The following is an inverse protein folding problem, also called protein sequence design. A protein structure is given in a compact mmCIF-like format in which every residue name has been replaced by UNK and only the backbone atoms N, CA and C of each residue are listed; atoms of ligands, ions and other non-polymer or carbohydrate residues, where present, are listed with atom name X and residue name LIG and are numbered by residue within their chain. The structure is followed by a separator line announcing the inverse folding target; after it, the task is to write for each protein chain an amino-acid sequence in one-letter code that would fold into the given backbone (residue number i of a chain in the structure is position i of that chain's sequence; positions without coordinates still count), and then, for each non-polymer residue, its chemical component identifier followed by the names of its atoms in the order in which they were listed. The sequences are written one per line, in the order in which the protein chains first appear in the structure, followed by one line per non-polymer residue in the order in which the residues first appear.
data_IF_095612126792
#
_entry.id   IF_095612126792
#
_cell.length_a   1.000
_cell.length_b   1.000
_cell.length_c   1.000
_cell.angle_alpha   90.00
_cell.angle_beta   90.00
_cell.angle_gamma   90.00
#
_symmetry.space_group_name_H-M   'P 1'
#
loop_
_entity.id
_entity.type
_entity.pdbx_description
1 polymer ?
#
# COMPACT_ATOMS: atom_id res chain seq x y z
N UNK A 1 -23.67 -14.33 7.82
CA UNK A 1 -22.49 -14.80 6.52
C UNK A 1 -21.22 -14.37 6.87
N UNK A 2 -20.27 -14.95 7.47
CA UNK A 2 -18.84 -14.43 7.62
C UNK A 2 -18.02 -14.04 6.09
N UNK A 3 -17.31 -13.09 6.73
CA UNK A 3 -16.72 -12.01 5.91
C UNK A 3 -15.29 -12.63 5.96
N UNK A 4 -14.33 -13.10 5.36
CA UNK A 4 -13.20 -13.58 5.47
C UNK A 4 -11.90 -12.62 4.48
N UNK A 5 -11.14 -11.71 4.66
CA UNK A 5 -10.56 -11.17 4.31
C UNK A 5 -8.49 -11.59 4.63
N UNK A 6 -7.99 -10.98 3.62
CA UNK A 6 -6.81 -11.51 3.63
C UNK A 6 -6.30 -10.25 3.36
N UNK A 7 -5.16 -10.46 4.87
CA UNK A 7 -4.10 -8.90 4.79
C UNK A 7 -3.07 -9.48 4.50
N UNK A 8 -2.32 -8.59 3.52
CA UNK A 8 -0.72 -8.73 3.84
C UNK A 8 0.02 -7.44 4.46
N UNK A 9 0.83 -7.58 5.50
CA UNK A 9 1.31 -6.86 6.53
C UNK A 9 3.20 -6.28 5.49
N UNK A 10 3.71 -5.28 5.38
CA UNK A 10 4.59 -4.89 4.60
C UNK A 10 5.35 -3.86 5.90
N UNK A 11 6.61 -3.73 6.29
CA UNK A 11 7.11 -2.84 6.68
C UNK A 11 6.92 -1.42 6.04
N UNK A 12 6.99 -0.28 6.40
CA UNK A 12 6.97 1.50 5.59
C UNK A 12 8.47 1.57 5.11
N UNK A 13 9.61 0.79 5.96
CA UNK A 13 10.96 0.85 5.52
C UNK A 13 10.50 0.65 4.17
N UNK A 14 9.86 -0.26 3.12
CA UNK A 14 9.63 -0.56 1.48
C UNK A 14 9.33 0.00 0.90
N UNK A 15 9.00 1.38 1.52
CA UNK A 15 7.85 2.51 1.00
C UNK A 15 8.97 4.18 1.45
N UNK A 16 9.15 4.50 0.24
CA UNK A 16 9.91 5.86 0.06
C UNK A 16 8.71 7.11 0.70
N UNK A 17 9.53 7.59 1.57
CA UNK A 17 9.55 9.12 2.43
C UNK A 17 7.94 10.03 1.47
N UNK A 18 8.57 10.09 0.31
CA UNK A 18 7.65 11.17 -0.51
C UNK A 18 6.16 10.45 -0.78
N UNK A 19 6.37 9.09 -0.97
CA UNK A 19 5.11 8.49 -1.04
C UNK A 19 4.21 8.46 -0.14
N UNK A 20 4.77 8.32 1.49
CA UNK A 20 4.25 8.18 2.55
C UNK A 20 3.50 9.49 2.75
N UNK A 21 4.00 10.72 2.09
CA UNK A 21 2.87 12.08 2.19
C UNK A 21 2.24 12.07 1.49
N UNK A 22 2.43 11.03 0.32
CA UNK A 22 1.29 11.20 -0.62
C UNK A 22 -0.16 10.41 -0.16
N UNK A 23 0.46 9.31 0.58
CA UNK A 23 -0.66 8.85 0.99
C UNK A 23 -1.29 9.07 2.54
N UNK A 24 -0.47 10.15 3.38
CA UNK A 24 -1.39 10.79 4.37
C UNK A 24 -2.32 11.81 3.92
N UNK A 25 -2.59 12.37 2.59
CA UNK A 25 -3.16 13.22 1.88
C UNK A 25 -4.18 12.02 1.15
N UNK A 26 -4.10 11.44 0.60
CA UNK A 26 -5.08 10.57 0.00
C UNK A 26 -6.35 10.27 0.60
N UNK A 27 -6.73 10.03 1.89
CA UNK A 27 -8.02 9.94 2.65
C UNK A 27 -8.92 11.03 2.22
N UNK A 28 -8.25 12.26 1.85
CA UNK A 28 -8.68 13.56 1.96
C UNK A 28 -8.97 14.48 0.19
N UNK A 29 -7.82 13.77 -0.57
CA UNK A 29 -7.28 14.19 -2.09
C UNK A 29 -7.57 13.15 -2.54
N UNK A 30 -7.90 12.01 -2.65
CA UNK A 30 -8.22 11.00 -4.17
C UNK A 30 -7.30 11.01 -5.19
N UNK A 31 -6.30 11.76 -4.80
CA UNK A 31 -5.18 11.73 -5.97
C UNK A 31 -4.45 10.88 -6.56
N UNK A 32 -4.24 9.06 -5.57
CA UNK A 32 -3.86 7.99 -5.96
C UNK A 32 -4.98 7.14 -6.68
N UNK A 33 -6.06 7.43 -6.56
CA UNK A 33 -7.24 6.65 -7.20
C UNK A 33 -7.10 5.27 -6.03
N UNK A 34 -6.97 5.37 -4.85
CA UNK A 34 -6.68 4.51 -3.89
C UNK A 34 -7.63 4.65 -2.42
N UNK A 35 -7.72 3.51 -2.51
CA UNK A 35 -8.80 3.92 -0.85
C UNK A 35 -7.89 3.52 0.50
N UNK A 36 -7.45 4.29 0.99
CA UNK A 36 -6.50 4.55 2.26
C UNK A 36 -7.39 4.95 3.71
N UNK A 37 -7.48 4.00 4.41
CA UNK A 37 -7.36 4.37 5.81
C UNK A 37 -6.17 4.38 6.67
N UNK A 38 -6.27 5.13 7.72
CA UNK A 38 -5.32 5.72 8.79
C UNK A 38 -4.97 4.07 10.03
N UNK A 39 -3.92 3.58 9.81
CA UNK A 39 -3.58 2.83 11.21
C UNK A 39 -2.73 3.21 12.10
N UNK A 40 -3.67 4.50 13.16
CA UNK A 40 -3.39 4.97 14.15
C UNK A 40 -2.01 5.64 13.54
N UNK A 41 -0.72 5.07 14.52
CA UNK A 41 0.21 6.65 13.91
C UNK A 41 1.25 5.28 13.23
N UNK A 42 0.95 4.64 12.75
CA UNK A 42 1.77 2.75 12.64
C UNK A 42 1.98 2.76 10.98
N UNK A 43 1.09 3.23 10.22
CA UNK A 43 0.91 3.26 8.79
C UNK A 43 -0.43 3.59 8.27
N UNK A 44 -0.65 2.52 7.31
CA UNK A 44 -1.78 2.53 6.36
C UNK A 44 -2.26 1.53 6.20
N UNK A 45 -3.85 1.30 5.91
CA UNK A 45 -4.64 -0.10 5.10
C UNK A 45 -5.17 0.76 3.89
N UNK A 46 -4.62 -0.26 2.71
CA UNK A 46 -4.44 0.05 1.11
C UNK A 46 -5.68 -0.93 0.75
N UNK A 47 -6.76 -1.03 0.27
CA UNK A 47 -7.51 -1.44 -0.59
C UNK A 47 -6.89 -2.02 -1.75
N UNK A 48 -6.57 -3.24 -1.54
CA UNK A 48 -6.37 -3.95 -3.36
C UNK A 48 -6.99 -5.18 -3.24
N UNK A 49 -7.43 -4.81 -5.32
CA UNK A 49 -8.35 -5.65 -5.53
C UNK A 49 -7.66 -5.26 -7.11
N UNK A 50 -8.40 -6.56 -8.27
CA UNK A 50 -8.13 -6.16 -9.68
C UNK A 50 -8.30 -4.51 -10.38
N UNK A 51 -9.64 -4.04 -9.37
CA UNK A 51 -9.74 -2.65 -10.18
C UNK A 51 -9.02 -1.74 -9.81
N UNK A 52 -8.76 -2.06 -8.32
CA UNK A 52 -7.37 -0.98 -7.91
C UNK A 52 -6.05 -0.79 -8.83
N UNK A 53 -5.54 -2.32 -9.11
CA UNK A 53 -4.47 -2.15 -10.77
C UNK A 53 -4.80 -1.85 -11.92
N UNK A 54 -6.07 -1.81 -12.18
CA UNK A 54 -6.51 -0.93 -12.90
C UNK A 54 -6.36 0.22 -13.43
N UNK A 55 -7.03 1.08 -12.48
CA UNK A 55 -6.72 2.55 -11.91
C UNK A 55 -5.05 3.10 -12.23
N UNK A 56 -4.46 1.97 -10.98
CA UNK A 56 -2.88 2.39 -11.37
C UNK A 56 -2.51 2.56 -12.11
N UNK A 57 -2.46 1.26 -12.82
CA UNK A 57 -2.16 1.25 -14.37
C UNK A 57 -2.04 2.54 -15.82
N UNK A 58 -2.94 3.26 -15.23
CA UNK A 58 -3.16 4.38 -16.03
C UNK A 58 -3.12 5.53 -15.44
N UNK A 59 -2.18 5.72 -14.22
CA UNK A 59 -1.15 6.95 -13.74
C UNK A 59 0.07 7.17 -14.28
N UNK A 60 0.80 7.74 -14.63
CA UNK A 60 2.12 7.32 -15.16
C UNK A 60 3.30 7.82 -14.03
N UNK A 61 2.69 9.10 -13.09
CA UNK A 61 3.13 9.44 -12.07
C UNK A 61 3.22 8.50 -10.49
N UNK A 62 2.18 7.14 -11.32
CA UNK A 62 2.04 6.71 -9.49
C UNK A 62 3.66 6.02 -8.63
N UNK A 63 3.71 6.29 -7.81
CA UNK A 63 5.07 5.27 -7.07
C UNK A 63 5.33 3.87 -7.38
N UNK A 64 6.39 3.39 -7.90
CA UNK A 64 6.73 2.44 -8.42
C UNK A 64 6.84 1.26 -7.30
N UNK A 65 7.60 1.78 -6.32
CA UNK A 65 7.53 0.56 -5.02
C UNK A 65 6.57 0.54 -4.20
N UNK A 66 5.32 1.57 -4.33
CA UNK A 66 4.12 0.94 -4.21
C UNK A 66 3.14 0.24 -5.05
N UNK A 67 3.79 0.64 -6.14
CA UNK A 67 2.85 -0.06 -6.96
C UNK A 67 3.39 -1.53 -7.04
N UNK A 68 4.30 -2.09 -6.61
CA UNK A 68 5.17 -3.20 -6.58
C UNK A 68 4.85 -3.84 -5.53
N UNK A 69 4.10 -3.32 -4.57
CA UNK A 69 3.72 -4.11 -3.17
C UNK A 69 1.75 -4.55 -3.44
N UNK A 70 1.66 -3.42 -4.13
CA UNK A 70 0.10 -3.59 -4.71
C UNK A 70 0.10 -4.69 -5.17
N UNK A 71 1.10 -5.21 -6.60
CA UNK A 71 0.85 -5.98 -7.14
C UNK A 71 0.97 -7.58 -6.55
N UNK A 72 2.27 -7.24 -5.35
CA UNK A 72 2.23 -8.85 -4.82
C UNK A 72 0.76 -9.16 -3.93
N UNK A 73 0.37 -7.50 -3.28
CA UNK A 73 -0.61 -8.08 -2.47
C UNK A 73 -1.99 -9.01 -3.34
N UNK A 74 -2.37 -8.54 -4.92
CA UNK A 74 -3.60 -8.91 -5.66
C UNK A 74 -2.71 -10.29 -6.07
N UNK A 75 -1.40 -10.43 -6.12
CA UNK A 75 -0.89 -11.76 -6.32
C UNK A 75 -0.96 -12.90 -5.52
N UNK A 76 -1.21 -12.86 -4.42
CA UNK A 76 -1.00 -12.96 -3.31
C UNK A 76 -2.63 -13.34 -2.83
N UNK A 77 -3.91 -13.09 -3.30
CA UNK A 77 -4.87 -12.88 -3.08
C UNK A 77 -5.81 -12.24 -1.72
N UNK A 78 -4.67 -10.95 -1.48
CA UNK A 78 -4.78 -10.36 -0.35
C UNK A 78 -5.66 -9.24 -0.86
N UNK A 79 -6.68 -8.85 -0.02
CA UNK A 79 -7.76 -8.13 -0.30
C UNK A 79 -7.35 -6.82 0.02
N UNK A 80 -6.23 -6.51 1.11
CA UNK A 80 -5.49 -5.56 2.00
C UNK A 80 -4.33 -5.45 1.91
N UNK A 81 -3.66 -4.27 1.43
CA UNK A 81 -2.03 -4.13 1.88
C UNK A 81 -1.89 -3.41 2.83
N UNK A 82 -1.66 -3.73 4.09
CA UNK A 82 -1.21 -2.87 5.36
C UNK A 82 0.18 -2.21 5.08
N UNK A 83 0.71 -1.07 5.52
CA UNK A 83 1.79 -0.62 5.67
C UNK A 83 1.85 -0.09 6.98
N UNK A 84 3.04 -1.23 7.84
CA UNK A 84 3.23 -1.00 9.35
C UNK A 84 4.58 -0.62 9.85
N UNK A 85 4.69 0.58 10.79
CA UNK A 85 6.57 0.60 10.98
C UNK A 85 6.97 -0.22 11.71
N UNK A 86 6.07 -1.16 12.15
CA UNK A 86 6.41 -1.98 13.56
C UNK A 86 6.92 -3.61 12.94
N UNK A 87 6.24 -3.24 11.46
CA UNK A 87 6.21 -4.72 10.34
C UNK A 87 7.92 -4.90 10.42
N UNK A 88 8.81 -6.52 10.53
CA UNK A 88 9.78 -6.95 10.20
C UNK A 88 9.67 -5.96 8.72
N UNK A 89 11.39 -6.13 8.39
CA UNK A 89 11.62 -5.81 6.69
C UNK A 89 11.81 -7.28 6.32
N UNK A 90 11.51 -6.56 5.17
CA UNK A 90 11.65 -8.61 3.89
C UNK A 90 13.00 -7.94 3.61
N UNK A 91 14.04 -8.53 3.40
CA UNK A 91 15.28 -8.92 2.92
C UNK A 91 15.07 -8.82 1.37
N UNK A 92 14.29 -8.91 0.42
CA UNK A 92 14.12 -9.65 -0.85
C UNK A 92 13.25 -7.88 -1.02
N UNK A 93 13.19 -7.28 -0.64
CA UNK A 93 12.91 -5.63 -0.99
C UNK A 93 13.19 -4.68 -0.25
N UNK A 94 13.87 -3.37 -1.67
CA UNK A 94 14.28 -2.71 -1.21
C UNK A 94 13.65 -1.56 -0.66
N UNK A 95 14.97 -1.06 0.51
CA UNK A 95 14.52 -0.41 2.08
C UNK A 95 15.26 1.13 1.72
N UNK A 96 14.36 1.44 2.20
CA UNK A 96 14.60 3.34 2.10
C UNK A 96 14.60 3.83 3.34
N UNK A 97 15.95 4.96 3.60
CA UNK A 97 16.42 5.26 4.78
C UNK A 97 15.62 6.31 4.87
N UNK A 98 14.83 6.40 5.68
CA UNK A 98 14.17 7.79 6.58
C UNK A 98 13.52 7.62 7.49
#
# INVERSE_FOLDING_TARGET
MLEITKLLTISTAHVKESTMKLLDKEPNTDTLGLCVYNKADFGYYIMTDKNTLQRINTQPDFPEELKTLIILAVDLNCSTLCLDCDCDILPYLPTNDW
#
